data_IF_959128255169
#
_entry.id   IF_959128255169
#
_cell.length_a   1.000
_cell.length_b   1.000
_cell.length_c   1.000
_cell.angle_alpha   90.00
_cell.angle_beta   90.00
_cell.angle_gamma   90.00
#
_symmetry.space_group_name_H-M   'P 1'
#
loop_
_entity.id
_entity.type
_entity.pdbx_description
1 polymer ?
#
# COMPACT_ATOMS: atom_id res chain seq x y z
N UNK A 1 -35.78 8.81 28.94
CA UNK A 1 -34.70 7.59 29.22
C UNK A 1 -34.26 8.07 27.59
N UNK A 2 -32.86 8.26 27.34
CA UNK A 2 -32.24 8.36 25.93
C UNK A 2 -31.21 7.02 25.84
N UNK A 3 -31.94 6.22 25.33
CA UNK A 3 -31.16 4.99 24.77
C UNK A 3 -29.53 5.68 24.16
N UNK A 4 -28.92 5.29 24.93
CA UNK A 4 -27.09 4.70 24.42
C UNK A 4 -27.01 3.81 23.05
N UNK A 5 -27.22 4.37 22.16
CA UNK A 5 -27.08 3.39 20.99
C UNK A 5 -25.35 2.94 20.61
N UNK A 6 -24.98 1.78 21.10
CA UNK A 6 -23.65 1.77 21.30
C UNK A 6 -23.09 1.80 20.03
N UNK A 7 -21.74 1.99 19.77
CA UNK A 7 -21.24 2.65 18.64
C UNK A 7 -20.32 1.24 18.41
N UNK A 8 -20.30 0.69 17.19
CA UNK A 8 -19.48 -0.59 16.80
C UNK A 8 -18.74 0.45 15.94
N UNK A 9 -17.17 0.13 15.79
CA UNK A 9 -16.13 0.87 15.41
C UNK A 9 -15.24 1.88 15.94
N UNK A 10 -14.31 1.23 16.81
CA UNK A 10 -13.10 2.03 17.10
C UNK A 10 -11.68 2.19 15.88
N UNK A 11 -12.08 2.64 14.90
CA UNK A 11 -11.52 2.81 13.23
C UNK A 11 -9.78 3.54 14.06
N UNK A 12 -9.01 2.67 13.55
CA UNK A 12 -7.63 2.65 13.96
C UNK A 12 -7.44 4.34 13.36
N UNK A 13 -6.96 5.32 14.02
CA UNK A 13 -6.25 6.73 13.83
C UNK A 13 -5.26 6.28 12.80
N UNK A 14 -4.84 7.27 11.90
CA UNK A 14 -3.47 7.10 11.03
C UNK A 14 -2.77 7.61 11.98
N UNK A 15 -1.70 7.66 11.98
CA UNK A 15 -0.38 8.26 12.06
C UNK A 15 0.13 8.83 11.00
N UNK A 16 1.20 9.95 11.34
CA UNK A 16 1.54 10.85 10.62
C UNK A 16 0.99 12.34 9.67
N UNK A 17 1.36 12.25 8.98
CA UNK A 17 1.16 14.02 7.77
C UNK A 17 -0.53 13.52 7.80
N UNK A 18 -1.44 12.90 8.29
CA UNK A 18 -3.27 12.65 8.45
C UNK A 18 -3.15 12.24 9.53
N UNK A 19 -2.42 12.70 10.51
CA UNK A 19 -2.98 12.06 11.79
C UNK A 19 -4.54 12.54 12.38
N UNK A 20 -5.56 11.19 12.97
CA UNK A 20 -6.64 11.76 13.02
C UNK A 20 -7.68 11.49 12.13
N UNK A 21 -7.18 11.43 11.49
CA UNK A 21 -8.22 11.13 9.73
C UNK A 21 -8.16 9.82 10.17
N UNK A 22 -10.06 9.45 9.73
CA UNK A 22 -10.82 8.09 9.76
C UNK A 22 -11.31 7.74 8.13
N UNK A 23 -11.45 7.26 7.39
CA UNK A 23 -11.97 7.78 6.42
C UNK A 23 -13.66 6.87 6.22
N UNK A 24 -13.26 5.55 7.46
CA UNK A 24 -14.56 5.33 7.30
C UNK A 24 -15.75 5.59 8.36
N UNK A 25 -15.48 6.85 8.94
CA UNK A 25 -16.17 8.42 9.67
C UNK A 25 -17.36 8.53 8.37
N UNK A 26 -17.15 8.50 6.80
CA UNK A 26 -17.89 8.71 5.71
C UNK A 26 -18.80 7.67 5.23
N UNK A 27 -18.85 6.82 6.61
CA UNK A 27 -19.48 5.92 5.74
C UNK A 27 -20.94 5.87 5.73
N UNK A 28 -21.48 6.24 6.77
CA UNK A 28 -22.67 7.07 6.99
C UNK A 28 -23.68 8.56 5.88
N UNK A 29 -22.40 9.10 5.65
CA UNK A 29 -22.25 10.13 5.10
C UNK A 29 -22.96 10.43 3.18
N UNK A 30 -23.59 11.05 2.92
CA UNK A 30 -24.12 11.34 1.38
C UNK A 30 -23.20 10.40 0.63
N UNK A 31 -21.45 10.96 0.82
CA UNK A 31 -20.59 10.53 -0.15
C UNK A 31 -20.34 8.79 -0.92
N UNK A 32 -20.86 8.04 0.27
CA UNK A 32 -21.12 6.77 -0.22
C UNK A 32 -22.30 6.58 -0.56
N UNK A 33 -22.71 5.45 -1.59
CA UNK A 33 -23.57 4.93 -1.96
C UNK A 33 -23.74 3.83 -1.38
N UNK A 34 -24.82 2.84 -1.25
CA UNK A 34 -24.89 1.50 -0.82
C UNK A 34 -24.36 0.46 -1.69
N UNK A 35 -24.02 0.53 -3.07
CA UNK A 35 -22.93 -0.34 -3.73
C UNK A 35 -21.49 -0.04 -2.86
N UNK A 36 -21.05 1.06 -3.29
CA UNK A 36 -19.45 1.51 -2.27
C UNK A 36 -19.42 1.03 -0.83
N UNK A 37 -20.54 1.01 -0.66
CA UNK A 37 -20.89 0.83 1.26
C UNK A 37 -20.80 -1.08 1.35
N UNK A 38 -21.50 -1.95 0.38
CA UNK A 38 -20.99 -3.18 0.05
C UNK A 38 -19.80 -3.35 0.20
N UNK A 39 -19.20 -2.94 -1.11
CA UNK A 39 -17.72 -3.38 -1.42
C UNK A 39 -16.89 -3.05 -0.42
N UNK A 40 -16.84 -2.30 0.26
CA UNK A 40 -16.35 -1.69 1.85
C UNK A 40 -16.56 -2.63 2.65
N UNK A 41 -17.47 -3.14 2.70
CA UNK A 41 -17.42 -4.36 3.75
C UNK A 41 -17.22 -5.50 3.42
N UNK A 42 -16.76 -5.91 2.26
CA UNK A 42 -15.95 -7.60 1.72
C UNK A 42 -15.03 -7.26 2.02
N UNK A 43 -14.19 -5.74 1.91
CA UNK A 43 -12.97 -5.04 1.74
C UNK A 43 -12.46 -5.18 3.52
N UNK A 44 -13.23 -4.91 4.67
CA UNK A 44 -13.08 -4.88 5.79
C UNK A 44 -13.38 -6.42 6.87
N UNK A 45 -14.44 -7.14 5.98
CA UNK A 45 -14.31 -8.60 6.38
C UNK A 45 -13.61 -9.63 5.32
N UNK A 46 -12.18 -9.44 5.33
CA UNK A 46 -11.66 -10.22 4.44
C UNK A 46 -11.56 -11.67 5.67
N UNK A 47 -11.72 -13.14 4.96
CA UNK A 47 -11.72 -14.27 5.68
C UNK A 47 -10.02 -14.78 5.86
N UNK A 48 -9.53 -14.73 6.90
CA UNK A 48 -8.11 -14.97 6.99
C UNK A 48 -7.62 -16.45 6.83
N UNK A 49 -8.51 -17.54 6.29
CA UNK A 49 -8.24 -18.63 6.00
C UNK A 49 -8.42 -18.18 4.56
N UNK A 50 -7.01 -19.40 3.76
CA UNK A 50 -7.40 -19.50 2.51
C UNK A 50 -8.06 -20.20 1.81
N UNK A 51 -8.79 -19.94 0.67
CA UNK A 51 -9.95 -20.67 0.01
C UNK A 51 -9.19 -21.19 -1.33
N UNK A 52 -8.67 -20.62 -2.13
CA UNK A 52 -7.87 -21.00 -3.23
C UNK A 52 -6.53 -21.48 -3.28
N UNK A 53 -5.73 -20.67 -2.53
CA UNK A 53 -4.29 -21.50 -2.38
C UNK A 53 -4.12 -22.75 -1.36
N UNK A 54 -3.56 -23.75 -1.36
CA UNK A 54 -2.83 -24.44 -0.25
C UNK A 54 -1.98 -23.41 0.93
N UNK A 55 -1.95 -23.83 1.72
CA UNK A 55 -1.56 -23.25 3.25
C UNK A 55 -0.19 -22.99 3.30
N UNK A 56 1.01 -23.88 1.50
CA UNK A 56 1.72 -23.07 1.90
C UNK A 56 2.13 -21.97 1.21
N UNK A 57 1.48 -22.40 0.00
CA UNK A 57 1.32 -21.41 -1.41
C UNK A 57 0.62 -19.88 -0.37
N UNK A 58 -0.29 -19.71 0.41
CA UNK A 58 -1.00 -18.80 1.28
C UNK A 58 0.48 -17.68 2.07
N UNK A 59 0.83 -19.17 2.94
CA UNK A 59 1.75 -18.80 3.84
C UNK A 59 3.08 -18.21 2.84
N UNK A 60 3.52 -18.49 1.49
CA UNK A 60 4.44 -17.69 1.06
C UNK A 60 4.16 -16.60 0.32
N UNK A 61 2.47 -16.56 0.01
CA UNK A 61 2.10 -14.77 -0.93
C UNK A 61 2.48 -13.95 0.81
N UNK A 62 1.75 -14.27 1.94
CA UNK A 62 2.10 -13.51 2.81
C UNK A 62 2.85 -13.44 3.24
N UNK A 63 3.96 -13.79 3.30
CA UNK A 63 5.36 -13.44 3.30
C UNK A 63 5.64 -12.52 2.02
N UNK A 64 5.74 -12.82 1.42
CA UNK A 64 6.39 -11.53 0.46
C UNK A 64 5.31 -10.42 0.31
N UNK A 65 4.07 -10.62 0.79
CA UNK A 65 3.09 -8.95 0.81
C UNK A 65 3.89 -8.28 2.10
N UNK A 66 3.90 -9.08 3.04
CA UNK A 66 4.73 -8.25 3.94
C UNK A 66 6.21 -7.71 4.00
N UNK A 67 7.09 -8.07 2.60
CA UNK A 67 8.10 -7.37 2.21
C UNK A 67 7.73 -6.14 1.37
N UNK A 68 6.62 -6.26 0.02
CA UNK A 68 6.50 -5.50 -0.99
C UNK A 68 5.65 -4.12 -0.04
N UNK A 69 4.66 -4.33 0.79
CA UNK A 69 4.31 -3.24 1.66
C UNK A 69 4.06 -3.40 3.15
N UNK A 70 5.21 -2.24 3.19
CA UNK A 70 5.63 -2.25 5.36
C UNK A 70 4.74 -1.61 5.69
N UNK A 71 3.81 -2.68 6.30
CA UNK A 71 2.90 -2.05 7.53
C UNK A 71 3.11 -1.91 8.83
N UNK A 72 4.22 -2.36 9.46
CA UNK A 72 4.56 -2.65 10.75
C UNK A 72 5.05 -1.25 11.13
N UNK A 73 6.11 -1.03 10.50
CA UNK A 73 7.33 0.13 10.83
C UNK A 73 6.67 1.25 10.61
N UNK A 74 7.12 2.05 11.53
CA UNK A 74 7.02 4.15 11.69
C UNK A 74 8.03 4.45 10.24
N UNK A 75 7.51 5.41 9.44
CA UNK A 75 7.91 5.65 8.24
C UNK A 75 9.50 5.82 8.84
N UNK A 76 9.81 6.41 10.15
CA UNK A 76 11.75 6.87 11.26
C UNK A 76 11.78 5.79 10.92
N UNK A 77 11.68 4.91 11.32
CA UNK A 77 12.58 3.03 11.81
C UNK A 77 12.51 2.54 10.44
N UNK A 78 12.27 3.64 9.07
CA UNK A 78 12.70 2.83 8.14
C UNK A 78 13.54 3.73 7.31
N UNK A 79 13.96 5.06 8.21
CA UNK A 79 14.99 6.17 7.39
C UNK A 79 16.50 5.37 8.45
N UNK A 80 16.03 5.08 9.36
CA UNK A 80 17.52 4.52 10.22
C UNK A 80 17.95 3.08 9.83
N UNK A 81 16.58 2.41 9.39
CA UNK A 81 17.54 1.16 8.60
C UNK A 81 17.70 1.38 7.35
N UNK A 82 17.34 2.25 6.63
CA UNK A 82 18.29 2.44 5.15
C UNK A 82 19.48 2.97 5.28
N UNK A 83 19.35 4.06 6.51
CA UNK A 83 20.94 4.46 6.82
C UNK A 83 21.52 3.63 7.37
N UNK A 84 20.93 2.58 8.28
CA UNK A 84 21.88 1.35 8.63
C UNK A 84 22.48 0.39 7.80
N UNK A 85 21.38 -0.13 6.66
CA UNK A 85 21.94 -0.60 5.48
C UNK A 85 22.57 -0.14 4.83
N UNK A 86 22.87 1.38 4.53
CA UNK A 86 23.90 2.02 3.65
C UNK A 86 25.20 2.15 4.67
N UNK A 87 25.03 2.05 5.50
CA UNK A 87 26.34 1.95 6.57
C UNK A 87 26.80 0.48 6.66
N UNK A 88 26.16 -0.27 6.66
CA UNK A 88 26.16 -1.59 6.47
C UNK A 88 27.40 -2.55 5.40
N UNK A 89 26.73 -1.56 3.97
CA UNK A 89 27.89 -1.56 3.13
C UNK A 89 29.27 -1.19 3.07
N UNK A 90 29.44 -0.15 3.78
CA UNK A 90 30.71 0.71 4.35
C UNK A 90 31.53 -0.20 5.22
N UNK A 91 31.05 -1.07 6.60
CA UNK A 91 31.58 -1.45 7.24
C UNK A 91 31.21 -3.00 7.60
N UNK A 92 31.85 -3.91 6.61
CA UNK A 92 32.42 -5.39 7.26
C UNK A 92 33.60 -4.90 8.49
N UNK A 93 33.30 -5.48 9.72
CA UNK A 93 34.44 -5.82 10.40
C UNK A 93 34.52 -5.08 11.70
N UNK A 94 33.45 -4.92 12.54
CA UNK A 94 33.62 -5.54 14.08
C UNK A 94 32.69 -6.05 14.90
N UNK A 95 32.52 -6.92 15.48
CA UNK A 95 31.98 -7.74 17.23
C UNK A 95 30.93 -6.76 17.22
N UNK A 96 29.78 -7.21 17.61
CA UNK A 96 29.06 -8.50 18.59
C UNK A 96 28.92 -7.67 20.21
N UNK A 97 28.17 -7.72 20.78
CA UNK A 97 27.41 -7.55 22.13
C UNK A 97 26.65 -5.99 22.07
N UNK A 98 25.21 -5.99 21.82
CA UNK A 98 24.46 -5.48 22.28
C UNK A 98 23.13 -6.01 22.66
N UNK A 99 22.60 -7.05 22.43
CA UNK A 99 21.20 -7.03 22.08
C UNK A 99 20.62 -7.76 23.11
N UNK A 100 20.84 -7.24 24.50
CA UNK A 100 19.90 -7.80 25.47
C UNK A 100 19.02 -6.80 26.20
N UNK A 101 18.97 -5.57 25.87
CA UNK A 101 18.27 -4.42 26.43
C UNK A 101 17.26 -3.25 26.06
N UNK A 102 17.11 -3.82 24.88
CA UNK A 102 15.99 -2.89 23.73
C UNK A 102 14.70 -3.54 23.87
N UNK A 103 14.79 -4.49 24.56
CA UNK A 103 13.54 -5.43 24.14
C UNK A 103 12.03 -5.46 25.51
N UNK A 104 12.84 -4.68 26.44
CA UNK A 104 11.97 -4.32 27.88
C UNK A 104 11.60 -2.75 27.78
N UNK A 105 11.93 -2.03 27.26
CA UNK A 105 11.29 -0.33 26.85
C UNK A 105 10.31 0.07 25.90
N UNK A 106 9.69 -1.01 24.89
CA UNK A 106 8.97 -1.16 23.54
C UNK A 106 7.46 -0.85 23.89
N UNK A 107 7.61 -1.49 24.85
CA UNK A 107 6.05 -2.25 25.60
C UNK A 107 4.67 -1.09 26.16
N UNK A 108 4.77 -0.09 26.41
CA UNK A 108 4.10 1.02 26.84
C UNK A 108 3.74 1.71 25.84
N UNK A 109 2.87 1.88 25.41
CA UNK A 109 2.14 2.76 24.77
C UNK A 109 1.99 1.88 22.92
N UNK A 110 2.53 0.93 22.41
CA UNK A 110 2.03 0.43 20.68
C UNK A 110 0.66 0.08 21.25
N UNK A 111 -0.41 0.35 20.76
CA UNK A 111 -1.64 0.41 20.16
C UNK A 111 -0.95 -0.13 18.60
N UNK A 112 -1.35 -1.55 18.50
CA UNK A 112 -0.91 -2.61 17.71
C UNK A 112 -1.96 -2.33 16.42
N UNK A 113 -1.55 -1.40 15.51
CA UNK A 113 -2.50 -1.24 14.06
C UNK A 113 -2.83 -2.89 13.66
N UNK A 114 -4.14 -2.95 13.50
CA UNK A 114 -4.07 -4.17 12.61
C UNK A 114 -4.14 -4.21 10.80
N UNK A 115 -2.94 -5.33 11.09
CA UNK A 115 -2.57 -5.15 9.49
C UNK A 115 -3.21 -5.54 8.76
N UNK A 116 -3.49 -4.95 7.38
CA UNK A 116 -4.16 -5.23 6.39
C UNK A 116 -3.98 -6.22 5.69
N UNK A 117 -4.80 -7.32 5.57
CA UNK A 117 -4.46 -8.74 5.27
C UNK A 117 -4.59 -8.73 3.73
N UNK A 118 -3.68 -8.53 2.89
CA UNK A 118 -3.04 -8.45 1.73
C UNK A 118 -3.25 -9.62 1.16
N UNK A 119 -2.84 -10.41 1.68
CA UNK A 119 -2.48 -11.93 1.19
C UNK A 119 -3.98 -12.94 0.45
N UNK A 120 -4.81 -12.28 1.84
CA UNK A 120 -6.26 -13.08 1.89
C UNK A 120 -7.04 -11.98 0.95
N UNK A 121 -7.02 -11.28 0.88
CA UNK A 121 -7.34 -10.26 -0.46
C UNK A 121 -7.10 -10.84 -1.70
N UNK A 122 -5.64 -10.91 -2.16
CA UNK A 122 -5.65 -11.85 -3.10
C UNK A 122 -5.85 -13.06 -3.45
N UNK A 123 -5.95 -13.63 -2.45
CA UNK A 123 -6.73 -15.32 -2.58
C UNK A 123 -7.88 -15.22 -2.63
N UNK A 124 -8.85 -14.30 -2.40
CA UNK A 124 -10.11 -14.08 -2.78
C UNK A 124 -10.22 -14.05 -4.11
N UNK A 125 -9.01 -12.92 -5.14
CA UNK A 125 -9.22 -12.51 -6.30
C UNK A 125 -9.03 -13.73 -7.40
N UNK A 126 -8.08 -14.77 -6.41
CA UNK A 126 -7.91 -15.96 -7.47
C UNK A 126 -8.51 -17.07 -7.40
N UNK A 127 -9.65 -17.08 -6.48
CA UNK A 127 -11.10 -17.45 -6.23
C UNK A 127 -11.55 -17.50 -7.05
N UNK A 128 -12.08 -16.17 -7.65
CA UNK A 128 -13.04 -15.80 -8.74
C UNK A 128 -12.09 -15.58 -9.97
N UNK A 129 -11.23 -15.62 -10.14
CA UNK A 129 -10.51 -15.19 -11.44
C UNK A 129 -10.88 -13.88 -11.93
N UNK A 130 -10.59 -12.89 -10.73
CA UNK A 130 -10.73 -11.68 -11.13
C UNK A 130 -9.44 -11.19 -11.73
N UNK A 131 -8.93 -11.04 -12.55
CA UNK A 131 -7.92 -10.90 -13.36
C UNK A 131 -8.02 -9.09 -13.11
N UNK A 132 -6.59 -8.58 -13.81
CA UNK A 132 -6.63 -6.73 -14.13
C UNK A 132 -7.28 -6.52 -15.76
N UNK A 133 -7.52 -7.46 -16.24
CA UNK A 133 -8.73 -7.64 -17.42
C UNK A 133 -7.43 -7.45 -18.54
N UNK A 134 -6.25 -7.29 -17.95
CA UNK A 134 -5.16 -7.18 -19.09
C UNK A 134 -4.15 -8.26 -18.79
N UNK A 135 -3.64 -9.49 -19.91
CA UNK A 135 -2.52 -10.15 -19.43
C UNK A 135 -1.65 -10.05 -20.73
N UNK A 136 -0.31 -9.88 -20.32
CA UNK A 136 1.32 -10.19 -20.91
C UNK A 136 0.89 -11.42 -21.90
N UNK A 137 1.17 -11.27 -22.69
CA UNK A 137 1.37 -12.88 -23.82
C UNK A 137 2.46 -13.11 -23.74
N UNK A 138 3.39 -13.18 -22.60
CA UNK A 138 4.24 -14.08 -22.38
C UNK A 138 4.19 -14.72 -20.82
N UNK A 139 2.88 -14.41 -20.08
CA UNK A 139 2.38 -14.74 -18.70
C UNK A 139 1.67 -15.88 -18.98
N UNK A 140 1.67 -16.92 -18.13
CA UNK A 140 0.61 -17.92 -18.14
C UNK A 140 -0.79 -16.96 -17.47
N UNK A 141 -1.92 -17.77 -17.72
CA UNK A 141 -3.07 -17.79 -17.31
C UNK A 141 -2.87 -16.73 -15.47
N UNK A 142 -3.65 -15.87 -15.02
CA UNK A 142 -3.89 -15.67 -13.90
C UNK A 142 -3.42 -16.08 -12.38
N UNK A 143 -4.00 -17.29 -12.52
CA UNK A 143 -3.68 -18.17 -11.27
C UNK A 143 -2.77 -19.16 -11.61
N UNK A 144 -2.53 -19.40 -12.77
CA UNK A 144 -1.38 -20.72 -12.68
C UNK A 144 -0.27 -19.19 -12.91
N UNK A 145 0.14 -18.27 -12.83
CA UNK A 145 1.36 -17.35 -13.04
C UNK A 145 1.37 -17.50 -11.33
N UNK A 146 0.48 -17.15 -11.05
CA UNK A 146 0.66 -16.91 -8.93
C UNK A 146 0.80 -18.24 -8.60
N UNK A 147 0.47 -19.44 -8.99
CA UNK A 147 0.74 -21.02 -8.12
C UNK A 147 2.22 -21.65 -9.01
N UNK A 148 2.65 -21.18 -10.15
CA UNK A 148 3.64 -20.89 -10.52
C UNK A 148 4.56 -20.32 -9.77
N UNK A 149 4.88 -19.21 -9.95
CA UNK A 149 5.65 -17.76 -9.30
C UNK A 149 5.51 -18.13 -7.54
N UNK A 150 4.55 -18.25 -6.54
CA UNK A 150 4.72 -18.87 -5.60
C UNK A 150 5.35 -20.18 -4.80
N UNK A 151 5.05 -21.51 -5.62
CA UNK A 151 5.76 -22.63 -5.88
C UNK A 151 7.79 -22.14 -5.91
N UNK A 152 7.43 -21.80 -7.21
CA UNK A 152 9.36 -21.34 -7.69
C UNK A 152 10.18 -20.64 -6.42
N UNK A 153 9.27 -19.29 -5.97
CA UNK A 153 9.99 -19.00 -4.43
C UNK A 153 10.41 -19.67 -3.52
N UNK A 154 9.46 -20.44 -2.95
CA UNK A 154 9.80 -21.83 -2.13
C UNK A 154 10.36 -22.61 -2.45
N UNK A 155 10.46 -22.98 -3.77
CA UNK A 155 11.78 -24.24 -4.45
C UNK A 155 12.97 -23.10 -4.10
N UNK A 156 13.18 -22.35 -4.56
CA UNK A 156 14.14 -21.42 -4.56
C UNK A 156 15.27 -20.87 -3.22
N UNK A 157 13.82 -20.74 -2.40
CA UNK A 157 14.47 -20.99 -0.77
C UNK A 157 14.89 -22.08 -0.19
N UNK A 158 14.11 -23.16 -0.25
CA UNK A 158 14.78 -24.45 -0.12
C UNK A 158 15.98 -25.00 -0.66
N UNK A 159 15.88 -24.44 -1.58
CA UNK A 159 17.37 -25.15 -2.03
C UNK A 159 18.49 -24.28 -2.25
N UNK A 160 18.66 -22.69 -1.54
CA UNK A 160 19.61 -21.54 -1.23
C UNK A 160 19.57 -21.86 0.09
N UNK A 161 18.85 -22.01 1.49
CA UNK A 161 18.39 -21.86 2.88
C UNK A 161 18.33 -23.08 3.21
N UNK A 162 17.33 -24.35 2.49
CA UNK A 162 17.24 -25.19 3.48
C UNK A 162 16.11 -25.21 4.03
N UNK A 163 15.11 -23.94 4.04
CA UNK A 163 13.52 -23.68 4.87
C UNK A 163 12.70 -23.02 3.69
N UNK A 164 11.73 -23.38 3.67
CA UNK A 164 10.38 -22.56 3.14
C UNK A 164 10.60 -21.23 3.31
N UNK A 165 10.07 -20.83 1.93
CA UNK A 165 10.33 -18.81 1.72
C UNK A 165 9.66 -17.93 3.12
N UNK A 166 8.76 -18.44 3.55
CA UNK A 166 7.71 -17.81 4.63
C UNK A 166 8.75 -18.15 5.95
N UNK A 167 9.35 -19.16 6.05
CA UNK A 167 10.43 -19.13 7.53
C UNK A 167 11.80 -18.25 7.33
N UNK A 168 11.96 -17.96 6.38
CA UNK A 168 13.20 -17.08 5.94
C UNK A 168 13.19 -15.97 7.10
N UNK A 169 14.62 -15.44 7.21
CA UNK A 169 14.57 -14.14 7.88
C UNK A 169 14.44 -12.83 6.99
N UNK A 170 13.93 -11.19 7.51
CA UNK A 170 13.21 -11.13 6.54
C UNK A 170 14.79 -10.19 5.05
N UNK A 171 16.07 -10.21 5.40
CA UNK A 171 16.85 -10.62 4.23
C UNK A 171 16.86 -11.17 3.73
N UNK A 172 16.97 -12.42 3.94
CA UNK A 172 16.69 -13.47 3.35
C UNK A 172 15.86 -13.28 2.09
N UNK A 173 14.65 -12.98 2.70
CA UNK A 173 13.44 -12.82 2.04
C UNK A 173 13.56 -11.51 0.46
N UNK A 174 14.01 -10.62 1.49
CA UNK A 174 14.45 -9.67 0.04
C UNK A 174 15.44 -9.79 -0.75
N UNK A 175 16.75 -10.42 -0.40
CA UNK A 175 17.62 -10.97 -1.45
C UNK A 175 16.87 -11.66 -2.49
N UNK A 176 16.23 -13.11 -2.11
CA UNK A 176 14.88 -13.67 -3.35
C UNK A 176 13.87 -12.70 -4.22
N UNK A 177 13.45 -12.00 -3.35
CA UNK A 177 12.45 -10.98 -4.26
C UNK A 177 13.80 -10.04 -5.16
N UNK A 178 14.24 -9.43 -4.81
CA UNK A 178 15.37 -8.88 -5.69
C UNK A 178 15.80 -9.54 -6.70
N UNK A 179 16.08 -10.69 -6.14
CA UNK A 179 17.09 -11.46 -7.84
C UNK A 179 15.61 -11.89 -8.66
N UNK A 180 14.45 -12.26 -7.80
CA UNK A 180 13.43 -12.28 -9.09
C UNK A 180 12.74 -11.03 -9.90
N UNK A 181 13.13 -10.05 -9.17
CA UNK A 181 12.53 -8.73 -9.87
C UNK A 181 13.49 -8.58 -10.79
N UNK A 182 15.16 -8.68 -10.70
CA UNK A 182 15.92 -8.64 -11.71
C UNK A 182 16.03 -9.67 -12.74
N UNK A 183 15.03 -11.03 -12.40
CA UNK A 183 14.91 -11.98 -13.46
C UNK A 183 16.37 -12.69 -13.53
N UNK A 184 16.75 -12.96 -12.21
CA UNK A 184 17.76 -13.92 -12.19
C UNK A 184 17.48 -15.35 -11.41
N UNK A 185 16.29 -15.66 -11.46
CA UNK A 185 15.64 -16.51 -10.50
C UNK A 185 15.21 -17.22 -11.70
N UNK A 186 15.96 -18.41 -12.00
CA UNK A 186 15.42 -19.70 -13.03
C UNK A 186 15.71 -20.83 -12.27
N UNK A 187 15.01 -21.73 -13.21
CA UNK A 187 14.76 -23.41 -12.81
C UNK A 187 13.28 -24.02 -13.30
N UNK A 188 13.12 -25.49 -13.24
CA UNK A 188 11.95 -25.89 -13.55
C UNK A 188 11.13 -25.62 -13.12
N UNK A 189 11.33 -25.01 -11.54
CA UNK A 189 9.96 -24.23 -10.48
C UNK A 189 9.13 -23.15 -11.33
N UNK A 190 9.95 -22.80 -12.24
CA UNK A 190 9.09 -21.22 -13.08
C UNK A 190 8.84 -22.10 -14.39
N UNK A 191 9.00 -23.35 -14.87
CA UNK A 191 7.94 -23.70 -15.84
C UNK A 191 8.23 -22.71 -17.17
N UNK A 192 9.40 -22.13 -17.11
CA UNK A 192 9.35 -21.28 -18.94
C UNK A 192 8.60 -19.77 -18.41
N UNK A 193 8.18 -19.54 -17.13
CA UNK A 193 7.73 -18.24 -16.67
C UNK A 193 8.91 -17.40 -16.15
N UNK A 194 9.46 -16.04 -17.26
CA UNK A 194 9.90 -15.51 -16.34
C UNK A 194 9.72 -14.49 -14.53
N UNK A 195 11.06 -15.01 -14.03
CA UNK A 195 10.55 -14.63 -12.48
C UNK A 195 10.53 -12.41 -12.78
N UNK A 196 11.19 -12.58 -13.50
CA UNK A 196 10.79 -10.58 -13.54
C UNK A 196 9.60 -10.59 -14.00
N UNK A 197 9.18 -10.81 -15.13
CA UNK A 197 7.87 -10.84 -15.27
C UNK A 197 6.50 -10.98 -14.61
N UNK A 198 6.93 -12.42 -13.60
CA UNK A 198 5.91 -12.33 -12.46
C UNK A 198 6.07 -11.41 -11.45
N UNK A 199 7.35 -11.00 -11.06
CA UNK A 199 7.47 -9.85 -10.19
C UNK A 199 6.97 -8.90 -10.79
N UNK A 200 7.11 -7.92 -11.55
CA UNK A 200 6.43 -6.62 -12.11
C UNK A 200 5.09 -6.57 -12.46
N UNK A 201 4.43 -8.13 -13.43
CA UNK A 201 3.16 -8.05 -13.65
C UNK A 201 2.18 -8.45 -12.44
N UNK A 202 2.45 -9.23 -11.90
CA UNK A 202 1.68 -10.04 -10.51
C UNK A 202 2.00 -9.70 -8.84
N UNK A 203 3.35 -9.49 -8.77
CA UNK A 203 3.80 -9.08 -7.52
C UNK A 203 3.44 -7.83 -7.27
N UNK A 204 3.83 -6.91 -7.92
CA UNK A 204 3.73 -5.48 -7.33
C UNK A 204 2.50 -5.02 -7.84
N UNK A 205 1.77 -5.17 -9.13
CA UNK A 205 0.78 -4.81 -9.66
C UNK A 205 -0.19 -5.17 -8.62
N UNK A 206 -0.53 -6.42 -8.10
CA UNK A 206 -1.43 -7.07 -7.42
C UNK A 206 -1.79 -6.91 -5.84
N UNK A 207 -0.35 -6.50 -5.61
CA UNK A 207 -0.18 -6.47 -3.82
C UNK A 207 -0.60 -4.93 -3.67
N UNK A 208 -0.07 -4.55 -4.53
CA UNK A 208 0.14 -2.37 -4.14
C UNK A 208 -1.76 -2.29 -4.47
N UNK A 209 -2.11 -2.96 -5.67
CA UNK A 209 -3.35 -3.09 -6.00
C UNK A 209 -4.62 -3.24 -4.80
N UNK A 210 -4.39 -4.43 -4.14
CA UNK A 210 -4.68 -5.56 -3.07
C UNK A 210 -5.09 -4.35 -1.94
N UNK A 211 -3.22 -4.30 -1.09
CA UNK A 211 -3.09 -2.70 -0.64
C UNK A 211 -4.18 -1.61 -0.29
N UNK A 212 -3.88 -0.88 -1.41
CA UNK A 212 -4.55 0.18 -1.91
C UNK A 212 -5.96 0.43 -2.15
N UNK A 213 -6.81 -0.57 -2.23
CA UNK A 213 -8.32 -0.54 -2.48
C UNK A 213 -8.65 -1.07 -0.81
N UNK A 214 -7.94 -0.93 0.34
CA UNK A 214 -8.54 -1.18 1.77
C UNK A 214 -8.27 0.23 2.08
N UNK A 215 -9.40 0.31 2.99
CA UNK A 215 -10.17 1.60 3.36
C UNK A 215 -9.01 1.88 4.85
N UNK A 216 -8.06 1.03 4.97
CA UNK A 216 -7.45 1.40 6.39
C UNK A 216 -5.98 2.24 5.64
N UNK A 217 -5.41 1.90 4.27
CA UNK A 217 -4.68 2.16 3.37
C UNK A 217 -5.16 3.40 3.54
N UNK A 218 -6.00 3.89 2.69
CA UNK A 218 -6.66 5.56 2.75
C UNK A 218 -6.22 6.37 3.46
N UNK A 219 -6.09 5.80 4.72
CA UNK A 219 -5.75 6.74 6.36
C UNK A 219 -4.53 7.45 5.89
N UNK A 220 -3.63 6.61 5.73
CA UNK A 220 -2.16 6.55 5.56
C UNK A 220 -1.70 8.00 4.45
N UNK A 221 -2.65 7.66 3.43
CA UNK A 221 -2.41 8.77 2.22
C UNK A 221 -3.39 9.50 2.04
N UNK A 222 -3.67 9.87 2.96
CA UNK A 222 -5.59 10.77 3.19
C UNK A 222 -6.08 11.07 1.89
N UNK A 223 -6.46 9.89 1.62
CA UNK A 223 -7.36 9.64 0.35
C UNK A 223 -8.82 9.75 1.05
N UNK A 224 -9.80 10.34 0.25
CA UNK A 224 -11.33 10.81 0.65
C UNK A 224 -11.78 9.23 0.19
N UNK A 225 -11.29 8.67 -0.06
CA UNK A 225 -11.76 7.18 -0.59
C UNK A 225 -12.64 7.67 -1.73
N UNK A 226 -13.85 6.65 -2.27
CA UNK A 226 -14.80 6.81 -3.44
C UNK A 226 -15.99 7.81 -2.83
N UNK A 227 -16.41 8.89 -3.86
CA UNK A 227 -17.02 10.11 -3.42
C UNK A 227 -18.36 9.74 -4.30
N UNK A 228 -19.16 8.60 -4.66
CA UNK A 228 -20.22 8.55 -5.09
C UNK A 228 -21.39 8.34 -4.72
N UNK A 229 -22.49 9.39 -4.74
CA UNK A 229 -22.76 9.78 -5.58
C UNK A 229 -22.49 11.34 -6.25
N UNK A 230 -21.77 11.90 -5.02
CA UNK A 230 -21.23 13.14 -4.86
C UNK A 230 -20.02 14.31 -5.96
N UNK A 231 -18.84 13.04 -6.11
CA UNK A 231 -18.04 13.54 -6.89
C UNK A 231 -17.29 14.35 -6.18
N UNK A 232 -15.74 14.57 -6.59
CA UNK A 232 -15.12 15.60 -6.01
C UNK A 232 -15.04 16.63 -6.79
N UNK A 233 -15.18 17.47 -5.74
CA UNK A 233 -15.77 18.86 -6.37
C UNK A 233 -14.72 20.01 -6.91
N UNK A 234 -13.53 19.74 -5.85
CA UNK A 234 -12.29 20.84 -5.80
C UNK A 234 -10.87 20.02 -6.90
N UNK A 235 -10.99 20.03 -7.87
CA UNK A 235 -9.90 19.26 -8.48
C UNK A 235 -8.65 20.31 -8.98
N UNK A 236 -8.80 21.63 -8.64
CA UNK A 236 -7.42 22.24 -8.93
C UNK A 236 -6.43 22.13 -7.49
N UNK A 237 -5.46 21.88 -8.17
CA UNK A 237 -3.86 22.21 -7.02
C UNK A 237 -3.82 22.55 -5.94
N UNK A 238 -3.69 22.02 -4.97
CA UNK A 238 -3.75 21.87 -3.11
C UNK A 238 -5.17 22.54 -2.81
N UNK A 239 -6.08 22.35 -3.83
CA UNK A 239 -7.40 22.69 -2.51
C UNK A 239 -8.15 21.20 -2.82
N UNK A 240 -9.07 21.30 -1.62
CA UNK A 240 -9.22 20.20 -0.79
C UNK A 240 -11.05 20.41 -0.86
N UNK A 241 -11.73 19.04 -0.83
CA UNK A 241 -13.41 19.31 -0.55
C UNK A 241 -13.22 19.45 1.15
N UNK A 242 -14.04 20.06 2.25
CA UNK A 242 -13.92 20.35 3.04
C UNK A 242 -14.11 19.04 4.49
N UNK A 243 -14.25 17.76 3.65
CA UNK A 243 -14.60 16.56 3.97
C UNK A 243 -13.19 15.41 3.99
N UNK A 244 -12.32 16.44 3.16
CA UNK A 244 -10.52 15.39 2.34
C UNK A 244 -10.17 15.57 4.13
N UNK A 245 -9.42 14.80 3.69
CA UNK A 245 -8.58 14.06 5.33
C UNK A 245 -7.38 15.77 5.22
N UNK A 246 -7.62 16.89 6.13
CA UNK A 246 -6.65 17.34 6.53
C UNK A 246 -4.98 17.24 7.04
N UNK A 247 -4.56 17.89 6.65
CA UNK A 247 -3.13 17.73 6.94
C UNK A 247 -2.80 18.13 8.25
N UNK A 248 -1.81 17.24 9.06
CA UNK A 248 -1.19 17.39 10.24
C UNK A 248 -0.42 18.47 9.88
N UNK A 249 -0.59 19.60 11.21
CA UNK A 249 0.31 21.08 10.91
C UNK A 249 1.61 20.31 11.04
N UNK A 250 2.76 20.59 10.71
CA UNK A 250 4.11 20.42 10.70
C UNK A 250 4.54 20.87 12.01
N UNK A 251 5.62 20.15 12.53
CA UNK A 251 5.93 20.17 13.98
C UNK A 251 6.96 21.39 13.90
N UNK A 252 7.76 21.66 12.78
CA UNK A 252 9.13 22.24 12.24
C UNK A 252 8.55 24.00 12.48
N UNK A 253 7.29 24.24 12.50
CA UNK A 253 7.12 25.64 12.73
C UNK A 253 7.31 26.39 11.19
N UNK A 254 7.03 25.87 10.64
CA UNK A 254 6.63 26.35 9.18
C UNK A 254 5.70 26.17 8.49
N UNK A 255 4.41 27.21 8.57
CA UNK A 255 3.44 27.42 8.16
C UNK A 255 3.95 26.71 6.60
N UNK A 256 2.64 26.00 6.22
CA UNK A 256 2.31 25.55 4.97
C UNK A 256 2.32 26.67 4.22
N UNK A 257 3.18 27.57 3.67
CA UNK A 257 3.73 28.12 2.42
C UNK A 257 2.70 28.36 1.42
N UNK A 258 2.06 27.07 1.16
CA UNK A 258 1.08 26.93 -0.11
C UNK A 258 -0.29 27.48 0.16
N UNK A 259 -0.93 27.34 1.73
CA UNK A 259 -2.18 27.86 2.09
C UNK A 259 -2.76 29.39 1.69
N UNK A 260 -1.41 30.17 1.38
CA UNK A 260 -1.98 31.60 1.38
C UNK A 260 -1.90 32.12 0.10
N UNK A 261 -0.96 31.25 -0.82
CA UNK A 261 -0.39 31.68 -2.22
C UNK A 261 -1.53 31.71 -3.35
N UNK A 262 -3.26 31.65 -2.82
CA UNK A 262 -4.15 31.96 -3.65
C UNK A 262 -4.69 33.31 -3.79
N UNK A 263 -3.96 34.35 -4.16
CA UNK A 263 -4.36 35.76 -5.05
C UNK A 263 -4.29 35.69 -6.43
N UNK A 264 -5.52 35.32 -7.56
CA UNK A 264 -4.81 35.00 -8.36
C UNK A 264 -4.04 36.35 -9.61
N UNK A 265 -2.72 35.80 -9.79
CA UNK A 265 -1.89 36.90 -10.65
C UNK A 265 -2.57 37.09 -11.69
N UNK A 266 -3.75 38.30 -12.16
CA UNK A 266 -4.01 38.42 -13.52
C UNK A 266 -3.01 37.65 -14.45
N UNK A 267 -3.21 36.88 -15.32
CA UNK A 267 -2.66 36.60 -16.54
C UNK A 267 -2.97 37.76 -17.69
N UNK A 268 -2.53 39.02 -17.93
CA UNK A 268 -2.38 40.03 -18.58
C UNK A 268 -3.12 39.51 -20.32
N UNK A 269 -4.34 39.49 -20.70
CA UNK A 269 -4.52 39.07 -22.22
C UNK A 269 -3.81 40.35 -22.98
N UNK A 270 -2.78 39.67 -24.18
CA UNK A 270 -2.71 40.79 -25.02
C UNK A 270 -3.56 41.17 -25.92
N UNK A 271 -3.99 42.41 -25.98
CA UNK A 271 -5.36 43.23 -26.26
C UNK A 271 -5.05 43.11 -27.82
N UNK A 272 -5.89 42.38 -28.28
CA UNK A 272 -6.32 42.66 -29.89
C UNK A 272 -6.42 44.23 -30.26
N UNK A 273 -5.74 45.17 -30.37
CA UNK A 273 -5.88 46.20 -31.64
C UNK A 273 -6.83 46.42 -32.52
N UNK A 274 -7.80 46.71 -32.81
CA UNK A 274 -9.02 46.94 -33.67
C UNK A 274 -9.07 48.45 -33.79
N UNK A 275 -8.08 48.29 -35.13
CA UNK A 275 -7.83 49.80 -35.90
C UNK A 275 -8.61 50.15 -37.35
N UNK A 276 -10.23 50.65 -37.20
CA UNK A 276 -10.69 50.61 -37.90
C UNK A 276 -10.19 52.62 -38.19
N UNK A 277 -10.28 52.81 -39.49
CA UNK A 277 -10.40 54.03 -39.96
C UNK A 277 -10.96 53.97 -41.17
N UNK A 278 -11.69 54.46 -41.74
CA UNK A 278 -12.82 54.83 -42.60
C UNK A 278 -12.44 56.14 -42.94
N UNK A 279 -12.53 56.38 -44.58
CA UNK A 279 -12.50 57.63 -44.85
C UNK A 279 -12.04 59.04 -45.24
N UNK A 280 -11.17 59.60 -46.17
CA UNK A 280 -11.19 60.46 -46.98
C UNK A 280 -10.76 59.66 -48.18
#
# INVERSE_FOLDING_TARGET
MKTRTNRPGGGVLARGRYAGYDVLAKRDTPSWNDATRRVLDARLAPREAPRYLDARQFATLDAVCARIVAQSEPRDARQADAEADAAAEAEVETATEAAAAAETAANEGASTRTPIPVAALIDERLLHDEGDGYRDARMPSYREAWRIGLAALDAHARAEHGRPFASLAGAERDAILRAAQRGALDGPAWRGMSSALFFSKRVLSDVASAYYSHPLAWNEIGFGGPASPRGYVRMDFNRRDPWEAPLAARDDGRADADADAASPRRLAQPGKRKGNRDAD
#
